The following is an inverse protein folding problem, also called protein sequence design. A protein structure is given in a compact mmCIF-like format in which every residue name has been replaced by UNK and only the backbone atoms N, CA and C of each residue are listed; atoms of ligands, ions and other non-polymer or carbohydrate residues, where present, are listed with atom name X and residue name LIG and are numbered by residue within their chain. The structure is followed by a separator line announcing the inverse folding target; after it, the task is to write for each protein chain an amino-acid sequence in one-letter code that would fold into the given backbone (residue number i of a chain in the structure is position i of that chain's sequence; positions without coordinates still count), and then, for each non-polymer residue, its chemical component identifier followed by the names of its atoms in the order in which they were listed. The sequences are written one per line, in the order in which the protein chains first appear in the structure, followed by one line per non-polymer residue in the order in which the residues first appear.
data_IF_124569059145
#
_entry.id   IF_124569059145
#
_cell.length_a   1.000
_cell.length_b   1.000
_cell.length_c   1.000
_cell.angle_alpha   90.00
_cell.angle_beta   90.00
_cell.angle_gamma   90.00
#
_symmetry.space_group_name_H-M   'P 1'
#
loop_
_entity.id
_entity.type
_entity.pdbx_description
1 polymer ?
#
# COMPACT_ATOMS: atom_id res chain seq x y z
N UNK A 1 13.93 -9.75 -12.07
CA UNK A 1 12.74 -8.85 -11.85
C UNK A 1 11.60 -8.93 -12.87
N UNK A 2 10.80 -7.98 -12.59
CA UNK A 2 9.75 -7.95 -13.28
C UNK A 2 9.67 -6.32 -14.10
N UNK A 3 10.38 -5.97 -13.35
CA UNK A 3 10.81 -4.19 -13.60
C UNK A 3 11.56 -3.96 -14.80
N UNK A 4 11.13 -2.88 -15.90
CA UNK A 4 12.00 -2.88 -16.58
C UNK A 4 13.32 -2.04 -16.71
N UNK A 5 14.23 -2.84 -17.72
CA UNK A 5 15.83 -2.86 -17.63
C UNK A 5 15.92 -1.10 -17.63
N UNK A 6 15.29 -0.60 -17.92
CA UNK A 6 15.71 1.08 -17.87
C UNK A 6 15.10 1.71 -16.63
N UNK A 7 14.42 1.21 -16.00
CA UNK A 7 13.82 1.89 -15.17
C UNK A 7 14.86 1.40 -13.51
N UNK A 8 15.71 0.01 -13.68
CA UNK A 8 16.43 -1.14 -12.66
C UNK A 8 17.81 -0.43 -12.72
N UNK A 9 18.39 -0.19 -14.14
CA UNK A 9 19.44 0.62 -14.52
C UNK A 9 19.79 1.92 -14.15
N UNK A 10 18.38 2.78 -13.50
CA UNK A 10 18.60 4.04 -13.58
C UNK A 10 19.00 4.19 -11.91
N UNK A 11 20.45 4.92 -11.78
CA UNK A 11 21.37 4.59 -10.68
C UNK A 11 20.44 5.65 -9.65
N UNK A 12 19.49 6.38 -9.47
CA UNK A 12 18.45 6.84 -8.45
C UNK A 12 17.48 5.76 -7.78
N UNK A 13 17.49 4.19 -8.56
CA UNK A 13 16.59 3.60 -8.82
C UNK A 13 17.08 2.50 -7.44
N UNK A 14 16.72 2.19 -6.64
CA UNK A 14 16.92 0.41 -5.94
C UNK A 14 15.74 -0.29 -5.63
N UNK A 15 16.13 -1.23 -6.47
CA UNK A 15 14.90 -1.96 -7.02
C UNK A 15 14.99 -3.67 -5.91
N UNK A 16 13.79 -3.59 -4.90
CA UNK A 16 13.92 -4.38 -3.88
C UNK A 16 13.02 -5.55 -4.21
N UNK A 17 13.30 -6.89 -4.78
CA UNK A 17 12.50 -7.62 -5.55
C UNK A 17 12.34 -9.07 -4.47
N UNK A 18 11.16 -9.96 -4.54
CA UNK A 18 11.38 -10.84 -3.67
C UNK A 18 10.35 -10.86 -2.39
N UNK A 19 11.03 -9.30 -2.20
CA UNK A 19 10.51 -9.14 -1.06
C UNK A 19 9.36 -8.74 -0.35
N UNK A 20 8.51 -9.58 0.44
CA UNK A 20 7.04 -9.21 0.83
C UNK A 20 6.88 -8.29 1.77
N UNK A 21 5.90 -7.06 1.03
CA UNK A 21 6.02 -6.02 2.04
C UNK A 21 5.85 -5.81 3.46
N UNK A 22 4.55 -6.91 3.65
CA UNK A 22 4.79 -7.14 5.48
C UNK A 22 6.26 -7.81 6.41
N UNK A 23 7.10 -7.81 5.66
CA UNK A 23 8.14 -7.66 6.28
C UNK A 23 9.49 -6.87 6.33
N UNK A 24 9.47 -5.67 5.52
CA UNK A 24 10.18 -4.75 5.01
C UNK A 24 10.39 -4.08 6.14
N UNK A 25 11.77 -3.77 6.50
CA UNK A 25 12.67 -3.53 7.36
C UNK A 25 13.23 -2.31 7.07
N UNK A 26 14.28 -1.25 8.14
CA UNK A 26 15.30 -0.15 7.60
C UNK A 26 16.01 -0.79 7.43
N UNK A 27 16.64 -2.54 6.73
CA UNK A 27 17.63 -3.04 6.80
C UNK A 27 17.52 -2.58 4.87
N UNK A 28 16.43 -3.15 4.52
CA UNK A 28 16.16 -3.56 3.28
C UNK A 28 16.29 -2.13 2.47
N UNK A 29 16.15 -1.23 2.61
CA UNK A 29 15.71 0.23 2.40
C UNK A 29 17.55 1.02 2.79
N UNK A 30 18.24 0.21 2.66
CA UNK A 30 19.77 0.67 3.34
C UNK A 30 20.20 1.95 3.87
N UNK A 31 19.11 2.08 5.24
CA UNK A 31 18.71 3.64 5.97
C UNK A 31 18.24 4.08 5.75
N UNK A 32 18.03 4.24 3.96
CA UNK A 32 16.89 5.13 3.45
C UNK A 32 15.08 5.70 4.51
N UNK A 33 15.48 6.81 4.62
CA UNK A 33 13.93 7.07 5.45
C UNK A 33 13.00 7.62 4.35
N UNK A 34 11.90 6.90 4.14
CA UNK A 34 11.20 7.59 2.77
C UNK A 34 10.22 8.84 3.47
N UNK A 35 10.29 9.96 2.77
CA UNK A 35 9.40 11.34 3.18
C UNK A 35 8.21 10.91 2.33
N UNK A 36 7.91 9.88 1.60
CA UNK A 36 6.89 9.83 0.29
C UNK A 36 6.88 8.49 -0.14
N UNK A 37 5.71 7.97 -0.05
CA UNK A 37 5.16 6.82 0.12
C UNK A 37 3.97 6.42 -0.93
N UNK A 38 4.13 5.59 -2.47
CA UNK A 38 3.36 5.26 -3.11
C UNK A 38 3.19 3.60 -2.89
N UNK A 39 1.80 3.46 -2.71
CA UNK A 39 1.25 1.20 -2.45
C UNK A 39 0.45 1.27 -3.73
N UNK A 40 0.51 0.51 -4.62
CA UNK A 40 -0.06 -0.18 -5.52
C UNK A 40 0.19 -1.87 -5.54
N UNK A 41 -1.06 -2.55 -4.55
CA UNK A 41 -0.56 -3.77 -4.39
C UNK A 41 -1.55 -4.36 -4.69
N UNK A 42 -2.06 -5.94 -5.04
CA UNK A 42 -3.00 -6.97 -5.75
C UNK A 42 -3.06 -7.62 -4.58
N UNK A 43 -4.02 -8.47 -4.44
CA UNK A 43 -4.21 -9.96 -3.49
C UNK A 43 -4.04 -9.70 -2.02
N UNK A 44 -3.99 -8.67 -1.62
CA UNK A 44 -3.34 -8.30 0.43
C UNK A 44 -4.69 -7.20 0.79
N UNK A 45 -4.61 -6.95 1.46
CA UNK A 45 -5.33 -5.90 2.06
C UNK A 45 -4.31 -4.59 2.16
N UNK A 46 -4.62 -3.72 2.21
CA UNK A 46 -3.52 -2.24 2.67
C UNK A 46 -3.29 -2.48 4.14
N UNK A 47 -4.12 -2.91 4.70
CA UNK A 47 -4.11 -3.00 6.67
C UNK A 47 -3.02 -3.95 6.81
N UNK A 48 -2.70 -4.90 5.62
CA UNK A 48 -1.86 -5.93 6.34
C UNK A 48 -0.55 -5.35 5.39
N UNK A 49 -0.33 -4.47 4.26
CA UNK A 49 0.88 -4.40 3.25
C UNK A 49 1.30 -3.12 4.30
N UNK A 50 0.49 -2.37 4.27
CA UNK A 50 1.63 -0.90 4.76
C UNK A 50 1.59 -0.67 5.85
N UNK A 51 1.56 -1.27 6.88
CA UNK A 51 2.02 -1.02 8.60
C UNK A 51 3.66 -0.90 8.57
N UNK A 52 4.61 -1.59 7.76
CA UNK A 52 5.81 -1.61 8.02
C UNK A 52 6.54 -0.52 7.19
N UNK A 53 5.63 -0.02 5.91
CA UNK A 53 5.85 1.16 5.08
C UNK A 53 5.90 2.17 6.14
N UNK A 54 4.79 2.69 6.60
CA UNK A 54 4.17 3.61 7.57
C UNK A 54 4.92 3.76 8.59
N UNK A 55 5.59 2.79 9.22
CA UNK A 55 6.22 3.06 10.54
C UNK A 55 7.78 3.72 10.04
N UNK A 56 8.59 3.05 9.02
CA UNK A 56 9.78 3.49 8.80
C UNK A 56 9.77 4.89 7.84
N UNK A 57 8.38 5.59 8.01
CA UNK A 57 8.36 6.52 6.74
C UNK A 57 8.80 7.94 7.59
N UNK A 58 9.58 9.15 7.22
CA UNK A 58 10.13 9.97 7.88
C UNK A 58 8.90 10.77 8.61
N UNK A 59 9.30 11.53 9.78
CA UNK A 59 8.07 12.54 9.99
C UNK A 59 7.80 13.81 9.28
N UNK A 60 6.33 13.62 9.14
CA UNK A 60 6.04 14.99 7.69
C UNK A 60 5.77 14.42 6.74
N UNK A 61 6.03 13.31 6.57
CA UNK A 61 6.02 12.48 5.31
C UNK A 61 4.24 12.28 4.50
N UNK A 62 4.02 12.03 3.18
CA UNK A 62 3.34 11.98 2.51
C UNK A 62 2.93 10.55 2.14
N UNK A 63 1.70 10.28 2.10
CA UNK A 63 1.50 8.38 1.32
C UNK A 63 -0.03 8.83 -0.09
N UNK A 64 -0.05 7.97 -0.83
CA UNK A 64 -0.64 7.94 -2.07
C UNK A 64 -1.00 6.58 -2.39
N UNK A 65 -1.95 6.23 -1.71
CA UNK A 65 -2.28 4.74 -1.52
C UNK A 65 -3.31 4.49 -2.38
N UNK A 66 -3.68 3.59 -3.16
CA UNK A 66 -4.73 2.91 -4.36
C UNK A 66 -5.18 1.99 -3.53
N UNK A 67 -6.86 2.33 -3.17
CA UNK A 67 -7.81 1.82 -2.81
C UNK A 67 -8.14 0.79 -3.80
N UNK A 68 -8.14 -0.60 -3.59
CA UNK A 68 -8.71 -1.82 -4.73
C UNK A 68 -9.82 -2.30 -3.53
N UNK A 69 -10.68 -1.87 -3.96
CA UNK A 69 -12.06 -2.41 -2.97
C UNK A 69 -12.00 -4.18 -3.33
N UNK A 70 -11.68 -5.00 -3.99
CA UNK A 70 -11.89 -6.27 -4.12
C UNK A 70 -11.18 -7.20 -3.25
N UNK A 71 -9.68 -6.54 -3.16
CA UNK A 71 -9.02 -7.32 -2.38
C UNK A 71 -9.12 -6.75 -0.83
N UNK A 72 -10.22 -6.06 -0.44
CA UNK A 72 -10.25 -5.20 1.04
C UNK A 72 -11.88 -5.97 1.53
N UNK A 73 -12.97 -6.04 0.58
CA UNK A 73 -14.90 -6.65 0.92
C UNK A 73 -14.30 -7.75 1.30
N UNK A 74 -13.43 -8.94 1.44
CA UNK A 74 -13.78 -10.36 1.68
C UNK A 74 -14.26 -11.02 0.63
N UNK A 75 -13.72 -12.36 0.97
CA UNK A 75 -14.79 -13.23 -0.19
C UNK A 75 -16.20 -13.04 -0.36
N UNK A 76 -16.96 -13.14 0.13
CA UNK A 76 -18.52 -12.86 0.13
C UNK A 76 -18.70 -12.10 -0.30
N UNK A 77 -18.30 -10.41 -0.41
CA UNK A 77 -18.54 -9.23 -1.74
C UNK A 77 -17.87 -9.45 -3.12
N UNK A 78 -17.56 -10.37 -3.18
CA UNK A 78 -16.94 -10.89 -4.31
C UNK A 78 -17.83 -11.77 -5.09
N UNK A 79 -17.85 -11.56 -6.65
CA UNK A 79 -18.98 -11.79 -7.23
C UNK A 79 -18.06 -12.47 -8.80
N UNK A 80 -18.71 -12.58 -9.93
CA UNK A 80 -17.98 -13.45 -10.72
C UNK A 80 -17.04 -12.86 -11.36
N UNK A 81 -15.89 -12.99 -11.89
CA UNK A 81 -14.66 -12.14 -12.51
C UNK A 81 -13.66 -11.32 -11.46
N UNK A 82 -13.92 -11.47 -10.04
CA UNK A 82 -13.21 -11.18 -9.25
C UNK A 82 -13.87 -9.59 -8.97
N UNK A 83 -14.92 -8.96 -8.86
CA UNK A 83 -15.49 -7.74 -9.41
C UNK A 83 -16.39 -7.83 -7.75
N UNK A 84 -16.36 -6.74 -7.37
CA UNK A 84 -17.33 -6.24 -6.18
C UNK A 84 -19.15 -7.01 -6.85
N UNK A 85 -19.84 -7.48 -6.13
CA UNK A 85 -20.93 -7.61 -5.95
C UNK A 85 -21.79 -6.81 -6.05
N UNK A 86 -21.98 -5.38 -5.12
CA UNK A 86 -22.10 -4.02 -4.87
C UNK A 86 -21.00 -3.19 -5.05
N UNK A 87 -20.94 -2.24 -6.15
CA UNK A 87 -20.42 -1.28 -6.75
C UNK A 87 -20.73 -0.12 -5.71
N UNK A 88 -21.64 0.00 -5.12
CA UNK A 88 -21.70 0.86 -3.44
C UNK A 88 -20.89 0.78 -2.53
N UNK A 89 -20.61 -0.53 -2.39
CA UNK A 89 -19.22 -0.85 -1.63
C UNK A 89 -17.82 -0.38 -1.53
N UNK A 90 -17.56 0.08 -3.02
CA UNK A 90 -16.86 0.54 -3.39
C UNK A 90 -16.42 2.25 -2.17
N UNK A 91 -17.37 3.01 -2.26
CA UNK A 91 -17.19 4.04 -1.32
C UNK A 91 -17.12 3.80 0.10
N UNK A 92 -17.44 2.95 0.63
CA UNK A 92 -17.43 1.87 1.81
C UNK A 92 -16.66 1.85 2.69
N UNK A 93 -15.60 0.56 1.99
CA UNK A 93 -14.38 0.16 2.00
C UNK A 93 -13.07 1.29 2.05
N UNK A 94 -13.43 2.38 0.98
CA UNK A 94 -12.45 3.21 0.91
C UNK A 94 -12.41 4.43 2.22
N UNK A 95 -13.73 4.46 2.67
CA UNK A 95 -13.93 5.40 3.66
C UNK A 95 -13.21 3.98 5.22
N UNK A 96 -13.70 3.15 5.35
CA UNK A 96 -12.90 2.11 6.40
C UNK A 96 -11.60 2.10 6.56
N UNK A 97 -10.99 2.33 5.59
CA UNK A 97 -9.36 2.34 4.94
C UNK A 97 -8.84 3.59 5.20
N UNK A 98 -9.69 4.75 5.00
CA UNK A 98 -9.32 5.82 5.15
C UNK A 98 -9.07 6.06 7.23
N UNK A 99 -10.87 5.63 8.02
CA UNK A 99 -10.98 5.70 9.09
C UNK A 99 -9.97 5.19 9.69
N UNK A 100 -8.96 4.02 9.65
CA UNK A 100 -7.92 2.61 9.73
C UNK A 100 -7.16 3.23 10.11
N UNK A 101 -6.85 4.12 8.71
CA UNK A 101 -4.97 5.03 8.18
C UNK A 101 -5.40 6.34 9.42
N UNK A 102 -6.57 6.78 9.23
CA UNK A 102 -6.35 7.92 10.64
C UNK A 102 -6.40 7.27 12.18
N UNK A 103 -6.36 6.16 12.13
CA UNK A 103 -5.99 5.77 13.81
C UNK A 103 -4.65 5.11 13.57
N UNK A 104 -3.88 5.35 12.66
CA UNK A 104 -2.53 4.98 13.22
C UNK A 104 -1.55 6.03 13.30
N UNK A 105 -0.87 6.02 14.39
CA UNK A 105 0.00 6.99 15.28
C UNK A 105 0.35 7.58 14.05
N UNK A 106 0.35 9.28 14.16
CA UNK A 106 1.15 10.27 13.09
C UNK A 106 0.96 10.38 11.86
N UNK A 107 -0.69 9.62 11.45
CA UNK A 107 -1.29 9.35 10.39
C UNK A 107 -2.22 10.60 10.33
N UNK A 108 -2.64 11.04 9.13
CA UNK A 108 -3.88 11.62 8.87
C UNK A 108 -4.56 11.48 7.47
N UNK A 109 -5.77 11.51 7.24
CA UNK A 109 -5.90 11.25 5.86
C UNK A 109 -6.05 13.03 5.72
N UNK A 110 -6.16 13.08 3.87
CA UNK A 110 -6.17 14.30 3.75
C UNK A 110 -7.28 14.29 2.42
N UNK A 111 -7.94 13.31 1.97
CA UNK A 111 -8.78 13.11 0.68
C UNK A 111 -8.96 11.07 0.69
#
# INVERSE_FOLDING_TARGET
GQMHPEISGDPRVTAIEGLNARDLSSADLGGVVPDFIVCDVSFISLRLALPPALALAAAGARALLLVKPQFEAGREAIGKGGLLRDQADAERIAGLLGDWLGGVPGWRVLG
#
